data_IF_949305466800
#
_entry.id   IF_949305466800
#
_cell.length_a   1.000
_cell.length_b   1.000
_cell.length_c   1.000
_cell.angle_alpha   90.00
_cell.angle_beta   90.00
_cell.angle_gamma   90.00
#
_symmetry.space_group_name_H-M   'P 1'
#
loop_
_entity.id
_entity.type
_entity.pdbx_description
1 polymer ?
#
# COMPACT_ATOMS: atom_id res chain seq x y z
N UNK A 1 -12.34 -2.92 11.87
CA UNK A 1 -13.21 -2.75 10.72
C UNK A 1 -13.27 -3.40 9.87
N UNK A 2 -11.75 -3.99 9.35
CA UNK A 2 -11.61 -4.46 8.32
C UNK A 2 -12.44 -5.82 7.95
N UNK A 3 -12.99 -6.48 8.96
CA UNK A 3 -13.95 -7.81 8.91
C UNK A 3 -15.01 -7.67 8.50
N UNK A 4 -15.81 -6.53 8.61
CA UNK A 4 -16.93 -5.81 8.38
C UNK A 4 -17.04 -6.05 6.71
N UNK A 5 -15.84 -5.16 6.17
CA UNK A 5 -15.39 -5.11 4.78
C UNK A 5 -15.03 -6.22 3.81
N UNK A 6 -14.65 -7.00 4.40
CA UNK A 6 -14.14 -8.51 3.84
C UNK A 6 -15.21 -8.93 3.54
N UNK A 7 -16.02 -8.93 4.25
CA UNK A 7 -17.51 -9.85 3.87
C UNK A 7 -18.27 -9.32 3.29
N UNK A 8 -18.20 -7.66 2.95
CA UNK A 8 -19.31 -7.47 1.81
C UNK A 8 -18.97 -7.63 0.25
N UNK A 9 -17.53 -7.55 -0.05
CA UNK A 9 -16.68 -8.50 -1.53
C UNK A 9 -17.55 -9.81 -1.42
N UNK A 10 -17.08 -10.39 -0.19
CA UNK A 10 -17.36 -11.83 -0.01
C UNK A 10 -18.45 -12.60 -0.14
N UNK A 11 -19.81 -11.33 0.28
CA UNK A 11 -20.95 -11.98 -0.08
C UNK A 11 -21.52 -11.78 -1.91
N UNK A 12 -21.02 -11.27 -2.44
CA UNK A 12 -21.17 -11.49 -4.22
C UNK A 12 -20.33 -12.72 -4.22
N UNK A 13 -19.01 -12.85 -3.39
CA UNK A 13 -18.22 -13.98 -3.98
C UNK A 13 -18.17 -15.03 -2.75
N UNK A 14 -19.44 -15.92 -2.90
CA UNK A 14 -18.83 -17.34 -2.42
C UNK A 14 -17.83 -18.39 -2.65
N UNK A 15 -16.96 -17.75 -2.13
CA UNK A 15 -16.10 -19.20 -1.33
C UNK A 15 -14.65 -18.67 -1.04
N UNK A 16 -14.47 -18.59 0.57
CA UNK A 16 -13.22 -19.28 1.39
C UNK A 16 -12.93 -18.39 2.60
N UNK A 17 -13.45 -19.59 3.17
CA UNK A 17 -13.47 -19.22 4.85
C UNK A 17 -11.88 -19.14 5.28
N UNK A 18 -11.75 -18.26 6.45
CA UNK A 18 -10.81 -17.83 7.19
C UNK A 18 -10.53 -19.53 8.01
N UNK A 19 -9.15 -19.92 7.59
CA UNK A 19 -9.27 -21.01 8.74
C UNK A 19 -8.43 -20.40 10.22
N UNK A 20 -9.31 -20.45 11.51
CA UNK A 20 -8.89 -19.66 12.24
C UNK A 20 -7.80 -21.01 13.11
N UNK A 21 -6.67 -20.57 12.69
CA UNK A 21 -5.72 -21.61 13.57
C UNK A 21 -5.35 -21.01 14.93
N UNK A 22 -6.12 -21.52 15.89
CA UNK A 22 -5.59 -21.11 17.36
C UNK A 22 -5.16 -22.45 18.09
N UNK A 23 -3.98 -22.66 18.59
CA UNK A 23 -3.63 -23.62 19.60
C UNK A 23 -4.75 -23.74 20.89
N UNK A 24 -5.26 -24.29 20.89
CA UNK A 24 -5.74 -24.87 22.23
C UNK A 24 -4.85 -24.96 23.25
N UNK A 25 -5.28 -24.47 24.64
CA UNK A 25 -4.94 -24.50 26.29
C UNK A 25 -5.91 -24.95 26.79
N UNK A 26 -6.32 -25.64 27.01
CA UNK A 26 -7.45 -25.92 28.61
C UNK A 26 -6.83 -26.27 30.00
N UNK A 27 -7.08 -25.14 30.66
CA UNK A 27 -8.41 -25.71 31.42
C UNK A 27 -8.30 -24.52 32.89
N UNK A 28 -9.00 -24.76 33.44
CA UNK A 28 -10.61 -24.86 34.05
C UNK A 28 -11.25 -23.69 34.56
N UNK A 29 -13.30 -23.24 34.12
CA UNK A 29 -13.87 -22.66 35.00
C UNK A 29 -13.95 -22.03 36.15
N UNK A 30 -14.41 -20.94 36.69
CA UNK A 30 -15.01 -20.97 37.76
C UNK A 30 -16.28 -19.89 37.68
N UNK A 31 -16.99 -19.97 38.12
CA UNK A 31 -18.62 -19.65 37.90
C UNK A 31 -19.10 -18.60 39.51
N UNK A 32 -19.61 -17.61 38.60
CA UNK A 32 -20.97 -16.28 39.54
C UNK A 32 -21.27 -15.82 38.81
N UNK A 33 -22.41 -15.49 38.08
CA UNK A 33 -23.68 -15.45 39.32
C UNK A 33 -24.45 -14.04 39.16
N UNK A 34 -24.60 -13.08 38.98
CA UNK A 34 -25.41 -12.12 39.48
C UNK A 34 -25.98 -11.45 38.24
N UNK A 35 -27.26 -11.30 38.11
CA UNK A 35 -28.30 -10.58 37.00
C UNK A 35 -28.59 -9.49 38.03
N UNK A 36 -29.13 -7.79 37.36
CA UNK A 36 -29.72 -6.87 37.44
C UNK A 36 -29.96 -6.28 36.68
N UNK A 37 -30.78 -6.06 36.24
CA UNK A 37 -31.63 -4.82 35.30
C UNK A 37 -31.81 -3.35 36.01
N UNK A 38 -31.85 -2.48 36.06
CA UNK A 38 -32.60 -1.26 35.89
C UNK A 38 -32.30 0.07 35.11
N UNK A 39 -33.96 0.14 34.43
CA UNK A 39 -34.05 1.24 33.82
C UNK A 39 -33.20 2.51 33.30
N UNK A 40 -33.07 3.35 32.52
CA UNK A 40 -34.00 4.68 32.22
C UNK A 40 -33.52 5.84 33.03
N UNK A 41 -33.31 7.03 32.54
CA UNK A 41 -34.44 8.45 32.20
C UNK A 41 -33.67 9.06 31.47
N UNK A 42 -34.96 10.02 30.56
CA UNK A 42 -34.71 10.45 30.11
C UNK A 42 -34.81 12.22 29.95
N UNK A 43 -33.85 13.06 29.52
CA UNK A 43 -34.50 14.71 29.68
C UNK A 43 -33.49 15.24 28.66
N UNK A 44 -33.71 15.64 28.04
CA UNK A 44 -34.43 17.39 27.01
C UNK A 44 -33.37 18.05 26.90
N UNK A 45 -34.28 18.67 25.49
CA UNK A 45 -32.77 19.34 25.19
C UNK A 45 -33.47 21.26 25.83
N UNK A 46 -32.61 21.85 25.22
CA UNK A 46 -32.97 23.26 24.77
C UNK A 46 -32.03 24.21 23.63
N UNK A 47 -32.56 24.31 22.64
CA UNK A 47 -31.97 25.59 21.97
C UNK A 47 -31.59 26.67 21.90
N UNK A 48 -31.20 27.73 21.20
CA UNK A 48 -30.92 28.57 21.59
C UNK A 48 -30.56 28.98 20.26
N UNK A 49 -31.29 30.01 19.03
CA UNK A 49 -31.47 30.59 17.79
C UNK A 49 -30.82 32.08 18.67
N UNK A 50 -30.37 33.06 17.95
CA UNK A 50 -30.29 33.94 16.56
C UNK A 50 -29.66 34.77 16.76
N UNK A 51 -29.00 35.26 15.18
CA UNK A 51 -29.01 36.45 14.98
C UNK A 51 -28.02 36.65 13.59
N UNK A 52 -28.36 37.14 12.71
CA UNK A 52 -27.59 37.38 11.51
C UNK A 52 -27.38 39.08 11.29
N UNK A 53 -26.44 39.74 10.78
CA UNK A 53 -25.95 40.95 10.42
C UNK A 53 -25.30 40.86 8.87
N UNK A 54 -25.94 41.00 8.29
CA UNK A 54 -25.25 41.74 6.54
C UNK A 54 -24.47 43.08 6.74
N UNK A 55 -23.87 43.97 6.28
CA UNK A 55 -23.03 44.00 4.51
C UNK A 55 -21.80 45.00 4.54
N UNK A 56 -20.85 44.51 3.63
CA UNK A 56 -20.81 45.61 2.78
C UNK A 56 -19.55 45.15 1.83
N UNK A 57 -19.50 45.57 0.32
CA UNK A 57 -18.55 44.70 -0.67
C UNK A 57 -17.35 45.64 -0.61
N UNK A 58 -16.06 45.20 -0.52
CA UNK A 58 -15.28 46.04 -1.36
C UNK A 58 -14.13 44.95 -1.80
N UNK A 59 -13.78 45.16 -3.70
CA UNK A 59 -13.43 44.39 -4.52
C UNK A 59 -11.70 44.20 -4.02
N UNK A 60 -10.89 43.18 -4.35
CA UNK A 60 -9.56 42.56 -4.61
C UNK A 60 -9.16 41.55 -4.50
N UNK A 61 -8.70 41.13 -5.90
CA UNK A 61 -8.29 39.74 -6.10
C UNK A 61 -7.18 39.03 -5.19
N UNK A 62 -7.96 37.74 -4.37
CA UNK A 62 -7.20 37.14 -3.72
C UNK A 62 -7.52 36.51 -3.58
N UNK A 63 -6.12 35.65 -3.90
CA UNK A 63 -5.95 34.15 -3.76
C UNK A 63 -6.57 33.17 -2.40
N UNK A 64 -7.56 32.50 -3.01
CA UNK A 64 -8.50 31.56 -1.44
C UNK A 64 -7.28 31.06 -0.74
N UNK A 65 -6.81 31.13 0.87
CA UNK A 65 -6.01 30.30 1.50
C UNK A 65 -7.61 28.98 1.73
N UNK A 66 -6.71 27.88 1.30
CA UNK A 66 -7.11 27.05 1.75
C UNK A 66 -7.24 27.14 2.80
N UNK A 67 -8.46 27.28 3.97
CA UNK A 67 -8.26 26.89 5.64
C UNK A 67 -7.82 25.51 5.77
N UNK A 68 -6.86 24.61 5.68
CA UNK A 68 -6.07 24.14 6.25
C UNK A 68 -5.82 24.17 7.62
N UNK A 69 -7.25 23.70 8.89
CA UNK A 69 -6.34 23.86 10.06
C UNK A 69 -5.18 22.45 10.05
N UNK A 70 -3.89 23.28 10.20
CA UNK A 70 -3.11 22.33 10.02
C UNK A 70 -2.48 22.34 11.49
N UNK A 71 -2.26 21.13 11.73
CA UNK A 71 -1.86 20.47 13.23
C UNK A 71 -0.46 21.30 13.57
N UNK A 72 -0.55 22.12 13.98
CA UNK A 72 0.01 23.36 14.76
C UNK A 72 -0.16 22.64 16.22
N UNK A 73 1.22 21.59 16.45
CA UNK A 73 1.10 21.66 18.10
C UNK A 73 2.96 21.83 17.93
N UNK A 74 2.99 22.57 19.50
CA UNK A 74 3.96 23.12 19.69
C UNK A 74 4.88 24.03 18.52
N UNK A 75 4.12 24.61 17.46
CA UNK A 75 4.50 25.36 16.26
C UNK A 75 5.47 24.21 15.31
N UNK A 76 5.01 23.00 15.45
CA UNK A 76 5.86 21.83 14.40
C UNK A 76 4.26 21.43 13.24
N UNK A 77 4.59 22.25 12.27
CA UNK A 77 3.30 21.18 11.47
C UNK A 77 3.57 19.74 10.96
N UNK A 78 2.95 18.93 11.60
CA UNK A 78 3.38 17.75 11.14
C UNK A 78 2.95 16.85 10.19
N UNK A 79 1.85 17.68 9.80
CA UNK A 79 1.28 17.30 8.22
C UNK A 79 2.98 17.46 7.47
N UNK A 80 2.93 18.83 7.10
CA UNK A 80 4.26 19.54 6.47
C UNK A 80 5.13 18.14 6.45
N UNK A 81 5.49 17.84 7.51
CA UNK A 81 6.60 16.75 7.99
C UNK A 81 6.43 15.18 6.94
N UNK A 82 5.20 14.73 6.84
CA UNK A 82 5.08 13.80 6.05
C UNK A 82 5.38 14.04 4.11
N UNK A 83 4.79 15.64 4.19
CA UNK A 83 4.95 15.71 2.38
C UNK A 83 6.35 16.21 2.14
N UNK A 84 7.57 16.45 3.19
CA UNK A 84 8.81 17.01 3.07
C UNK A 84 9.36 15.66 2.02
N UNK A 85 10.01 16.38 0.90
CA UNK A 85 11.02 15.46 0.13
C UNK A 85 12.16 15.21 1.11
N UNK A 86 12.92 13.89 1.58
CA UNK A 86 14.06 13.77 2.73
C UNK A 86 15.11 13.90 1.72
N UNK A 87 15.72 15.02 2.32
CA UNK A 87 17.05 14.88 1.79
C UNK A 87 18.49 13.88 1.74
N UNK A 88 18.75 13.63 0.38
CA UNK A 88 19.87 12.43 0.32
C UNK A 88 21.04 12.76 0.99
N UNK A 89 21.43 13.41 1.51
CA UNK A 89 22.59 13.44 2.41
C UNK A 89 22.84 12.30 3.99
N UNK A 90 22.52 11.06 3.66
CA UNK A 90 22.52 10.24 4.35
C UNK A 90 24.50 10.02 4.61
N UNK A 91 25.22 10.81 4.78
CA UNK A 91 26.35 10.37 4.85
C UNK A 91 26.76 8.92 5.86
N UNK A 92 26.65 7.87 5.60
CA UNK A 92 27.20 6.49 6.37
C UNK A 92 28.25 6.65 7.19
N UNK A 93 29.17 7.33 6.27
CA UNK A 93 30.88 7.28 6.88
C UNK A 93 30.42 7.90 8.77
N UNK A 94 29.27 9.11 8.53
CA UNK A 94 29.30 9.09 10.43
C UNK A 94 28.95 8.35 11.35
N UNK A 95 28.30 7.26 10.67
CA UNK A 95 27.89 6.47 11.52
C UNK A 95 28.22 4.81 11.37
N UNK A 96 29.05 4.30 10.58
CA UNK A 96 29.83 3.41 10.42
C UNK A 96 29.92 2.31 11.78
N UNK A 97 31.21 3.10 12.75
CA UNK A 97 30.91 2.76 14.13
C UNK A 97 29.28 1.75 14.56
N UNK A 98 28.48 2.49 14.56
CA UNK A 98 27.47 1.94 15.09
C UNK A 98 26.58 1.22 14.49
N UNK A 99 26.82 1.17 12.84
CA UNK A 99 26.77 -0.09 11.80
C UNK A 99 27.53 -1.59 12.16
N UNK A 100 28.46 -1.24 12.16
CA UNK A 100 29.43 -2.34 12.50
C UNK A 100 29.21 -3.00 14.29
N UNK A 101 29.15 -2.23 14.96
CA UNK A 101 28.72 -2.93 16.41
C UNK A 101 27.40 -3.65 16.19
N UNK A 102 26.24 -2.73 15.28
CA UNK A 102 25.06 -3.43 15.50
C UNK A 102 25.08 -4.89 14.45
N UNK A 103 26.41 -4.78 13.33
CA UNK A 103 26.12 -6.01 12.79
C UNK A 103 27.36 -7.17 13.08
N UNK A 104 28.10 -6.78 14.34
CA UNK A 104 28.86 -7.43 15.30
C UNK A 104 28.01 -8.53 15.97
N UNK A 105 26.81 -8.13 16.17
CA UNK A 105 25.74 -9.26 17.16
C UNK A 105 25.00 -9.91 16.01
N UNK A 106 24.81 -9.87 14.87
CA UNK A 106 24.10 -10.93 13.83
C UNK A 106 24.76 -11.85 13.46
N UNK A 107 24.00 -12.98 12.89
CA UNK A 107 24.97 -13.96 12.52
C UNK A 107 24.47 -14.08 10.76
N UNK A 108 24.93 -14.89 10.12
CA UNK A 108 24.35 -15.16 8.82
C UNK A 108 22.91 -16.11 8.87
N UNK A 109 21.79 -15.43 8.19
CA UNK A 109 20.88 -16.70 8.32
C UNK A 109 19.78 -16.17 9.50
N UNK A 110 20.37 -14.77 10.69
CA UNK A 110 19.38 -15.04 11.78
C UNK A 110 18.10 -14.16 11.52
N UNK A 111 16.99 -14.51 11.65
CA UNK A 111 16.08 -13.59 11.92
C UNK A 111 16.03 -11.87 12.65
N UNK A 112 15.79 -10.51 11.58
CA UNK A 112 15.86 -9.42 11.86
C UNK A 112 15.05 -8.79 12.59
N UNK A 113 14.02 -9.37 12.65
CA UNK A 113 12.67 -8.64 13.63
C UNK A 113 12.99 -8.39 14.69
N UNK A 114 13.92 -9.04 15.44
CA UNK A 114 14.71 -8.67 16.62
C UNK A 114 15.79 -7.81 16.75
N UNK A 115 15.68 -7.26 15.84
CA UNK A 115 17.14 -6.60 15.97
C UNK A 115 16.60 -5.18 15.80
N UNK A 116 17.00 -4.06 16.59
CA UNK A 116 17.12 -2.99 16.60
C UNK A 116 18.00 -2.18 15.46
N UNK A 117 17.08 -1.70 13.66
CA UNK A 117 18.04 -1.17 13.31
C UNK A 117 18.02 0.36 13.71
N UNK A 118 18.66 1.13 13.34
CA UNK A 118 19.61 2.35 13.35
C UNK A 118 18.23 3.42 12.98
N UNK A 119 17.80 4.52 13.69
CA UNK A 119 17.08 5.48 13.66
C UNK A 119 17.18 6.07 12.13
N UNK A 120 18.28 6.70 11.94
CA UNK A 120 18.35 7.40 10.59
C UNK A 120 18.26 6.78 9.20
N UNK A 121 18.10 4.95 9.20
CA UNK A 121 17.79 3.86 8.37
C UNK A 121 16.18 4.03 8.04
N UNK A 122 15.63 4.71 8.68
CA UNK A 122 14.13 4.89 8.83
C UNK A 122 13.94 5.52 7.86
N UNK A 123 12.39 5.51 7.10
CA UNK A 123 11.81 6.12 6.53
C UNK A 123 10.92 6.62 7.55
N UNK A 124 10.18 8.19 6.44
CA UNK A 124 9.34 8.57 7.43
C UNK A 124 7.59 8.96 6.83
N UNK A 125 7.23 6.95 7.44
CA UNK A 125 6.11 6.82 7.15
C UNK A 125 5.97 4.97 7.50
N UNK A 126 4.68 5.23 7.87
CA UNK A 126 4.57 3.59 8.27
C UNK A 126 4.72 2.72 6.51
N UNK A 127 5.09 1.30 7.17
CA UNK A 127 4.96 0.20 6.00
C UNK A 127 3.10 0.19 5.64
N UNK A 128 1.97 0.84 6.16
CA UNK A 128 1.08 0.79 5.88
C UNK A 128 0.31 1.92 4.63
N UNK A 129 1.53 2.81 4.84
CA UNK A 129 1.66 4.01 4.32
C UNK A 129 1.93 3.56 2.71
N UNK A 130 3.13 2.84 2.89
CA UNK A 130 4.44 2.48 2.19
C UNK A 130 3.52 1.80 0.92
N UNK A 131 2.67 0.30 1.32
CA UNK A 131 1.49 -0.19 0.30
C UNK A 131 0.78 0.61 -0.36
N UNK A 132 0.13 1.47 0.19
CA UNK A 132 -0.63 3.09 -0.67
C UNK A 132 0.14 3.21 -1.96
N UNK A 133 1.99 3.63 -1.52
CA UNK A 133 2.09 3.91 -2.62
C UNK A 133 2.03 3.02 -4.30
N UNK A 134 1.73 1.95 -4.21
CA UNK A 134 1.75 0.75 -5.24
C UNK A 134 0.28 1.51 -6.34
N UNK A 135 -0.63 2.31 -5.73
CA UNK A 135 -1.74 3.03 -6.34
C UNK A 135 -1.55 4.24 -7.14
N UNK A 136 0.10 4.15 -6.64
CA UNK A 136 0.51 5.67 -7.15
C UNK A 136 -0.12 5.94 -9.24
N UNK A 137 -0.22 5.00 -9.94
CA UNK A 137 -0.95 4.56 -10.98
C UNK A 137 -2.42 4.19 -11.11
N UNK A 138 -3.41 5.33 -10.52
CA UNK A 138 -5.52 4.51 -10.15
C UNK A 138 -5.55 4.34 -11.30
N UNK A 139 -5.54 5.46 -12.30
CA UNK A 139 -6.03 5.15 -13.48
C UNK A 139 -5.49 3.43 -14.02
N UNK A 140 -4.39 3.31 -14.43
CA UNK A 140 -3.83 2.08 -14.45
C UNK A 140 -4.78 0.51 -13.98
N UNK A 141 -5.24 0.64 -12.03
CA UNK A 141 -6.03 -0.22 -12.24
C UNK A 141 -7.49 0.23 -12.44
N UNK A 142 -8.21 1.15 -12.50
CA UNK A 142 -9.18 1.52 -12.59
C UNK A 142 -9.60 0.72 -13.94
N UNK A 143 -8.69 1.16 -15.30
CA UNK A 143 -8.73 0.55 -16.45
C UNK A 143 -8.75 -1.11 -16.89
N UNK A 144 -8.43 -1.38 -16.07
CA UNK A 144 -8.97 -3.38 -15.82
C UNK A 144 -10.08 -3.48 -16.17
N UNK A 145 -11.18 -2.62 -15.10
CA UNK A 145 -12.62 -2.72 -14.86
C UNK A 145 -13.46 -2.53 -16.46
N UNK A 146 -12.30 -1.35 -17.73
CA UNK A 146 -13.14 -0.76 -18.57
C UNK A 146 -12.79 -1.94 -19.90
N UNK A 147 -11.82 -2.42 -19.74
CA UNK A 147 -11.16 -3.77 -20.75
C UNK A 147 -12.87 -4.98 -20.99
N UNK A 148 -13.34 -5.29 -22.62
CA UNK A 148 -14.17 -6.39 -22.34
C UNK A 148 -13.13 -7.32 -23.03
N UNK A 149 -12.33 -7.55 -23.08
CA UNK A 149 -11.56 -8.97 -23.82
C UNK A 149 -10.68 -9.34 -22.03
N UNK A 150 -11.08 -10.58 -21.91
CA UNK A 150 -10.37 -11.50 -20.34
C UNK A 150 -8.80 -11.00 -21.03
N UNK A 151 -8.23 -11.47 -22.28
CA UNK A 151 -6.49 -11.31 -22.72
C UNK A 151 -6.36 -9.88 -22.83
N UNK A 152 -7.25 -8.95 -22.92
CA UNK A 152 -6.50 -7.57 -22.97
C UNK A 152 -6.83 -7.21 -21.23
N UNK A 153 -8.03 -7.49 -20.32
CA UNK A 153 -7.56 -7.27 -18.79
C UNK A 153 -6.23 -8.26 -18.00
N UNK A 154 -5.95 -9.08 -18.59
CA UNK A 154 -4.99 -9.83 -17.93
C UNK A 154 -3.32 -8.64 -18.06
N UNK A 155 -3.29 -8.79 -19.40
CA UNK A 155 -2.25 -7.74 -19.88
C UNK A 155 -2.30 -6.40 -18.79
N UNK A 156 -3.52 -5.79 -18.70
CA UNK A 156 -3.75 -4.79 -18.49
C UNK A 156 -3.46 -5.30 -16.61
N UNK A 157 -4.38 -5.95 -15.80
CA UNK A 157 -3.31 -6.06 -14.99
C UNK A 157 -1.84 -6.71 -14.53
N UNK A 158 -1.09 -6.91 -15.77
CA UNK A 158 0.26 -7.51 -15.53
C UNK A 158 0.85 -5.85 -15.52
N UNK A 159 0.02 -4.68 -16.71
CA UNK A 159 0.78 -3.44 -16.78
C UNK A 159 0.58 -2.68 -15.33
N UNK A 160 -0.52 -2.39 -14.69
CA UNK A 160 -0.70 -1.65 -13.51
C UNK A 160 0.26 -2.60 -12.36
N UNK A 161 0.28 -3.63 -12.15
CA UNK A 161 0.92 -4.51 -11.13
C UNK A 161 2.34 -4.09 -11.27
N UNK A 162 3.03 -4.37 -12.48
CA UNK A 162 4.49 -3.99 -12.74
C UNK A 162 4.99 -2.57 -13.17
N UNK A 163 3.73 -1.24 -12.46
CA UNK A 163 3.64 0.00 -12.57
C UNK A 163 4.33 0.19 -10.96
N UNK A 164 3.56 -0.93 -10.42
CA UNK A 164 3.38 0.04 -9.08
C UNK A 164 4.74 0.20 -8.12
N UNK A 165 5.98 -0.59 -8.13
CA UNK A 165 6.66 -0.97 -7.33
C UNK A 165 7.80 0.63 -7.79
N UNK A 166 7.79 1.30 -8.45
CA UNK A 166 8.60 2.16 -8.24
C UNK A 166 8.51 3.40 -7.73
N UNK A 167 6.77 3.41 -7.15
CA UNK A 167 6.59 4.31 -6.62
C UNK A 167 6.69 4.17 -5.35
N UNK A 168 6.70 3.01 -4.52
CA UNK A 168 7.39 2.07 -3.30
C UNK A 168 8.59 3.00 -2.87
N UNK A 169 9.87 3.81 -3.69
CA UNK A 169 11.08 4.03 -3.16
C UNK A 169 11.15 5.73 -3.69
N UNK A 170 10.95 6.65 -2.58
CA UNK A 170 11.13 7.34 -2.80
C UNK A 170 12.33 8.44 -2.55
N UNK A 171 13.78 7.53 -2.42
CA UNK A 171 15.10 7.85 -3.06
C UNK A 171 15.57 6.52 -3.24
N UNK A 172 17.03 6.64 -3.59
CA UNK A 172 17.94 5.86 -4.16
C UNK A 172 18.46 4.89 -2.83
N UNK A 173 18.41 5.65 -1.98
CA UNK A 173 18.66 5.37 -1.14
C UNK A 173 17.97 4.46 0.10
N UNK A 174 17.82 3.03 -0.19
CA UNK A 174 17.04 2.01 1.07
C UNK A 174 17.04 2.44 2.39
N UNK A 175 15.34 2.59 2.41
CA UNK A 175 15.03 3.22 4.19
C UNK A 175 14.11 2.19 4.26
N UNK A 176 13.81 2.01 5.47
CA UNK A 176 12.91 1.30 5.89
C UNK A 176 11.71 1.81 6.84
N UNK A 177 10.41 1.45 6.25
CA UNK A 177 9.37 2.07 6.73
C UNK A 177 9.14 1.66 8.42
N UNK A 178 8.35 2.19 9.33
CA UNK A 178 8.19 1.86 10.26
C UNK A 178 7.51 0.74 10.23
N UNK A 179 7.46 -0.45 11.43
CA UNK A 179 6.80 -1.59 11.76
C UNK A 179 5.83 -1.22 12.22
N UNK A 180 4.42 -1.59 11.33
CA UNK A 180 2.95 -0.79 12.13
C UNK A 180 2.70 -1.50 13.65
N UNK A 181 2.22 -0.69 14.47
CA UNK A 181 1.70 -1.44 16.00
C UNK A 181 0.37 -2.51 15.29
N UNK A 182 0.08 -3.15 16.32
CA UNK A 182 -1.13 -3.95 16.07
C UNK A 182 -2.62 -3.09 16.06
N UNK A 183 -3.59 -2.89 15.39
CA UNK A 183 -4.60 -1.79 15.36
C UNK A 183 -4.45 -0.71 14.14
N UNK A 184 -3.25 -0.29 14.07
CA UNK A 184 -2.69 0.51 13.28
C UNK A 184 -3.59 0.59 11.84
N UNK A 185 -4.12 1.85 11.42
CA UNK A 185 -5.05 2.27 10.13
C UNK A 185 -3.90 3.25 9.24
N UNK A 186 -4.07 2.41 8.02
CA UNK A 186 -4.25 3.73 7.45
C UNK A 186 -5.06 4.23 6.42
N UNK A 187 -5.81 5.22 6.14
CA UNK A 187 -6.68 5.81 5.02
C UNK A 187 -6.33 7.05 3.65
N UNK A 188 -6.41 6.48 3.47
CA UNK A 188 -6.07 7.49 1.48
C UNK A 188 -7.11 7.30 0.80
N UNK A 189 -6.88 8.40 -0.15
CA UNK A 189 -7.73 8.17 -1.41
C UNK A 189 -7.30 8.94 -3.08
N UNK A 190 -7.43 8.96 -3.93
CA UNK A 190 -6.94 9.76 -4.65
C UNK A 190 -8.18 10.17 -5.77
N UNK A 191 -8.28 11.13 -6.36
CA UNK A 191 -8.58 12.08 -7.45
C UNK A 191 -8.54 11.26 -8.58
N UNK A 192 -9.34 10.92 -9.45
CA UNK A 192 -9.26 10.29 -10.98
C UNK A 192 -8.96 11.76 -11.75
N UNK A 193 -8.15 11.70 -13.00
CA UNK A 193 -8.30 12.70 -13.56
C UNK A 193 -9.38 12.17 -14.41
N UNK A 194 -9.77 13.69 -14.96
CA UNK A 194 -10.72 13.29 -15.81
C UNK A 194 -12.54 12.92 -15.11
N UNK A 195 -12.45 12.84 -14.22
CA UNK A 195 -13.60 12.34 -13.89
C UNK A 195 -14.41 13.66 -13.19
N UNK A 196 -15.68 13.58 -12.83
CA UNK A 196 -16.18 14.94 -12.52
C UNK A 196 -16.15 15.11 -10.98
N UNK A 197 -15.82 16.19 -10.08
CA UNK A 197 -15.70 15.87 -8.75
C UNK A 197 -16.62 16.37 -8.07
N UNK A 198 -17.63 15.79 -8.33
CA UNK A 198 -19.41 16.19 -7.51
C UNK A 198 -20.19 15.04 -7.66
N UNK A 199 -19.46 13.97 -7.48
CA UNK A 199 -19.86 12.51 -6.76
C UNK A 199 -20.50 12.48 -5.35
N UNK A 200 -21.92 11.99 -4.69
CA UNK A 200 -21.71 12.17 -3.43
C UNK A 200 -20.92 10.93 -2.71
N UNK A 201 -20.83 11.14 -1.22
CA UNK A 201 -19.96 10.43 -0.34
C UNK A 201 -20.56 9.11 -0.09
N UNK A 202 -19.56 7.91 -0.22
CA UNK A 202 -20.06 6.50 0.25
C UNK A 202 -19.62 6.62 1.51
N UNK A 203 -21.20 6.92 2.81
CA UNK A 203 -21.12 7.24 3.74
C UNK A 203 -21.00 5.44 4.46
N UNK A 204 -21.24 4.73 3.57
CA UNK A 204 -20.76 3.51 4.25
C UNK A 204 -19.81 2.47 3.77
N UNK A 205 -18.96 3.12 2.95
CA UNK A 205 -17.59 3.03 2.48
C UNK A 205 -16.23 2.71 3.60
N UNK A 206 -15.46 2.30 2.85
CA UNK A 206 -14.13 1.72 3.92
C UNK A 206 -13.67 3.64 4.54
N UNK A 207 -13.70 4.29 3.42
CA UNK A 207 -13.74 5.84 3.88
C UNK A 207 -14.56 6.67 3.63
N UNK A 208 -15.59 6.87 4.78
CA UNK A 208 -16.74 7.40 4.87
C UNK A 208 -17.15 8.19 4.10
N UNK A 209 -15.81 9.19 4.16
CA UNK A 209 -16.11 10.78 3.55
C UNK A 209 -15.06 10.73 1.85
N UNK A 210 -15.03 9.97 1.64
CA UNK A 210 -14.62 9.77 0.21
C UNK A 210 -15.62 9.86 -0.66
N UNK A 211 -15.73 10.25 -2.01
CA UNK A 211 -16.77 10.31 -2.79
C UNK A 211 -16.39 8.89 -3.98
N UNK A 212 -17.46 8.65 -4.56
CA UNK A 212 -17.86 7.43 -5.30
C UNK A 212 -17.01 7.63 -7.06
N UNK A 213 -16.16 8.39 -7.11
CA UNK A 213 -15.21 8.72 -8.34
C UNK A 213 -14.09 8.74 -7.91
N UNK A 214 -13.66 8.60 -6.86
CA UNK A 214 -12.23 8.31 -5.91
C UNK A 214 -12.14 6.83 -6.07
N UNK A 215 -10.83 6.58 -6.08
CA UNK A 215 -10.14 5.12 -5.89
C UNK A 215 -9.68 5.48 -4.12
N UNK A 216 -10.27 4.87 -3.42
CA UNK A 216 -9.82 4.57 -2.07
C UNK A 216 -9.22 3.79 -1.46
N UNK A 217 -8.57 3.96 -0.30
CA UNK A 217 -7.37 2.61 0.56
C UNK A 217 -7.57 2.97 1.82
N UNK A 218 -6.98 1.69 2.28
CA UNK A 218 -7.60 1.19 3.49
C UNK A 218 -6.70 0.39 3.88
N UNK A 219 -5.67 0.21 4.76
CA UNK A 219 -4.50 -0.87 5.42
C UNK A 219 -5.15 -0.83 6.88
N UNK A 220 -5.06 -1.83 7.33
CA UNK A 220 -5.12 -2.17 9.09
C UNK A 220 -3.56 -3.28 9.41
N UNK A 221 -3.25 -2.93 10.09
CA UNK A 221 -2.10 -4.38 10.71
C UNK A 221 -2.62 -4.94 11.62
N UNK A 222 -3.00 -6.29 11.02
CA UNK A 222 -4.18 -7.25 11.87
C UNK A 222 -3.29 -8.31 12.80
N UNK A 223 -1.74 -8.15 12.74
CA UNK A 223 -0.96 -8.89 13.85
C UNK A 223 0.11 -8.60 13.77
N UNK A 224 0.90 -8.23 15.34
CA UNK A 224 1.98 -7.92 15.44
C UNK A 224 3.00 -9.09 15.80
N UNK A 225 2.52 -10.45 15.84
CA UNK A 225 3.86 -11.61 16.20
C UNK A 225 2.93 -12.81 15.47
N UNK A 226 3.09 -13.21 14.12
CA UNK A 226 4.24 -12.59 13.50
C UNK A 226 3.88 -11.61 12.48
N UNK A 227 4.06 -10.52 12.10
CA UNK A 227 3.42 -8.68 11.62
C UNK A 227 2.64 -9.07 10.66
N UNK A 228 1.69 -9.18 10.03
CA UNK A 228 0.76 -8.99 9.45
C UNK A 228 -0.32 -8.29 9.22
N UNK A 229 -0.08 -7.05 7.82
CA UNK A 229 -0.85 -6.46 7.46
C UNK A 229 -1.98 -6.65 6.20
N UNK A 230 -2.98 -5.93 6.31
CA UNK A 230 -4.30 -6.33 5.35
C UNK A 230 -4.10 -5.06 4.74
N UNK A 231 -4.78 -5.09 3.44
CA UNK A 231 -5.13 -3.78 2.66
C UNK A 231 -6.53 -4.23 1.72
N UNK A 232 -6.65 -3.13 1.44
CA UNK A 232 -8.42 -3.00 0.92
C UNK A 232 -8.17 -1.34 -0.11
N UNK A 233 -8.22 -1.78 -1.35
CA UNK A 233 -8.88 -0.56 -2.37
C UNK A 233 -9.93 -0.58 -2.92
N UNK A 234 -10.62 0.19 -3.57
CA UNK A 234 -12.05 0.84 -3.93
C UNK A 234 -11.97 1.58 -4.85
N UNK A 235 -12.85 1.84 -5.95
CA UNK A 235 -13.26 2.51 -6.62
C UNK A 235 -14.77 2.15 -7.14
N UNK A 236 -15.35 2.86 -6.56
CA UNK A 236 -17.19 2.60 -6.42
C UNK A 236 -18.09 2.10 -7.68
N UNK A 237 -17.85 3.58 -8.22
CA UNK A 237 -18.23 4.06 -9.46
C UNK A 237 -18.27 2.17 -10.75
N UNK A 238 -16.40 2.48 -10.51
CA UNK A 238 -16.15 1.48 -11.72
C UNK A 238 -15.54 0.31 -11.06
N UNK A 239 -16.41 -0.45 -10.34
CA UNK A 239 -16.68 -1.71 -9.20
C UNK A 239 -15.91 -2.45 -9.44
N UNK A 240 -14.61 -1.95 -9.10
CA UNK A 240 -13.14 -2.26 -9.19
C UNK A 240 -12.77 -2.82 -7.88
N UNK A 241 -12.12 -3.86 -7.10
CA UNK A 241 -11.81 -3.92 -5.41
C UNK A 241 -10.41 -4.53 -5.74
N UNK A 242 -9.09 -3.84 -4.45
CA UNK A 242 -8.07 -5.08 -4.47
C UNK A 242 -8.31 -5.23 -3.21
N UNK A 243 -8.09 -6.43 -2.47
CA UNK A 243 -7.67 -7.09 -1.81
C UNK A 243 -6.76 -7.59 -1.23
N UNK A 244 -5.54 -7.18 -0.11
CA UNK A 244 -4.28 -7.64 0.02
C UNK A 244 -4.28 -8.00 1.69
N UNK A 245 -3.46 -9.77 1.94
CA UNK A 245 -2.72 -9.57 3.26
C UNK A 245 -0.77 -9.92 2.83
N UNK A 246 -0.60 -9.41 3.62
CA UNK A 246 1.24 -9.66 3.33
C UNK A 246 1.84 -9.57 5.15
N UNK A 247 2.54 -10.97 4.80
CA UNK A 247 3.24 -10.74 6.61
C UNK A 247 5.05 -11.10 5.57
N UNK A 248 5.82 -10.60 6.25
CA UNK A 248 7.47 -10.98 6.00
C UNK A 248 8.40 -11.56 6.45
N UNK A 249 9.30 -12.34 6.28
CA UNK A 249 10.29 -13.39 6.59
C UNK A 249 11.52 -12.43 6.54
N UNK A 250 12.30 -11.51 7.15
CA UNK A 250 13.34 -11.40 7.15
C UNK A 250 14.56 -11.99 7.77
N UNK A 251 15.55 -12.36 6.62
CA UNK A 251 17.01 -13.17 6.97
C UNK A 251 18.29 -12.11 6.52
N UNK A 252 19.10 -12.11 7.66
CA UNK A 252 20.59 -11.46 7.68
C UNK A 252 21.08 -12.13 6.52
N UNK A 253 22.05 -11.63 5.54
CA UNK A 253 22.77 -12.26 4.24
C UNK A 253 23.52 -11.81 4.27
N UNK A 254 24.80 -11.61 5.72
CA UNK A 254 26.16 -10.60 5.48
C UNK A 254 25.81 -9.18 4.98
N UNK A 255 26.30 -8.97 3.64
CA UNK A 255 26.52 -7.52 3.17
C UNK A 255 24.78 -7.67 2.67
N UNK A 256 23.84 -7.95 3.06
CA UNK A 256 22.64 -7.80 2.31
C UNK A 256 20.88 -8.61 3.65
N UNK A 257 20.34 -7.90 3.56
CA UNK A 257 18.70 -8.32 4.32
C UNK A 257 18.23 -8.76 3.24
N UNK A 258 17.66 -9.86 3.30
CA UNK A 258 16.65 -10.63 2.14
C UNK A 258 15.23 -10.34 2.95
N UNK A 259 13.97 -10.30 2.55
CA UNK A 259 12.69 -9.94 3.40
C UNK A 259 11.94 -10.75 1.88
N UNK A 260 11.19 -12.23 2.40
CA UNK A 260 10.39 -12.79 2.36
C UNK A 260 8.93 -12.02 2.39
N UNK A 261 8.00 -11.37 1.29
CA UNK A 261 6.80 -11.58 0.94
C UNK A 261 5.97 -12.60 0.85
N UNK A 262 4.95 -13.09 2.00
CA UNK A 262 4.22 -13.90 1.98
C UNK A 262 3.11 -13.18 1.79
N UNK A 263 2.02 -14.14 1.08
CA UNK A 263 0.66 -13.36 0.98
C UNK A 263 0.20 -13.75 -0.31
N UNK A 264 -1.35 -12.55 -0.62
CA UNK A 264 -1.41 -12.73 -1.73
C UNK A 264 -2.45 -11.25 -1.86
N UNK A 265 -2.51 -10.79 -2.99
CA UNK A 265 -3.44 -9.67 -3.55
C UNK A 265 -4.51 -10.10 -4.68
N UNK A 266 -5.34 -9.83 -4.27
CA UNK A 266 -6.73 -10.26 -5.34
C UNK A 266 -7.24 -8.93 -5.91
N UNK A 267 -7.52 -8.67 -7.52
CA UNK A 267 -8.17 -7.46 -8.18
C UNK A 267 -9.55 -8.03 -8.09
N UNK A 268 -10.71 -7.42 -8.27
CA UNK A 268 -11.73 -8.21 -8.45
C UNK A 268 -12.65 -7.28 -8.77
N UNK A 269 -13.24 -7.31 -10.23
CA UNK A 269 -14.30 -7.11 -11.18
C UNK A 269 -15.67 -7.21 -10.80
N UNK A 270 -16.32 -6.72 -10.08
CA UNK A 270 -17.57 -6.98 -9.58
C UNK A 270 -18.60 -7.55 -10.79
N UNK A 271 -18.68 -6.24 -11.64
CA UNK A 271 -19.69 -6.86 -12.75
C UNK A 271 -19.52 -7.62 -13.35
N UNK A 272 -18.26 -8.37 -13.33
CA UNK A 272 -17.31 -9.48 -14.49
C UNK A 272 -17.73 -10.84 -13.47
N UNK A 273 -18.21 -10.69 -12.29
CA UNK A 273 -17.55 -11.67 -11.21
C UNK A 273 -15.92 -12.64 -11.56
N UNK A 274 -15.27 -11.45 -12.05
CA UNK A 274 -13.59 -11.96 -12.06
C UNK A 274 -12.87 -11.40 -11.24
N UNK A 275 -11.68 -12.48 -10.67
CA UNK A 275 -10.99 -12.48 -9.72
C UNK A 275 -9.47 -12.27 -10.04
N UNK A 276 -8.30 -11.44 -10.05
CA UNK A 276 -7.14 -11.63 -10.30
C UNK A 276 -6.12 -11.64 -9.16
N UNK A 277 -5.61 -13.21 -9.03
CA UNK A 277 -4.83 -13.16 -8.04
C UNK A 277 -3.00 -13.22 -8.21
N UNK A 278 -2.68 -12.60 -7.29
CA UNK A 278 -1.39 -12.18 -7.56
C UNK A 278 -0.59 -12.31 -6.38
N UNK A 279 0.80 -12.74 -6.35
CA UNK A 279 1.76 -13.22 -5.56
C UNK A 279 2.46 -11.62 -5.35
N UNK A 280 3.60 -11.96 -4.47
CA UNK A 280 4.77 -10.70 -4.65
C UNK A 280 6.04 -11.12 -4.21
N UNK A 281 6.89 -10.00 -4.73
CA UNK A 281 8.33 -10.37 -5.09
C UNK A 281 8.76 -10.23 -3.89
N UNK A 282 10.63 -10.52 -3.61
CA UNK A 282 11.19 -10.33 -2.27
C UNK A 282 11.39 -9.42 -2.35
N UNK A 283 12.19 -8.63 -1.13
CA UNK A 283 12.96 -7.52 -1.45
C UNK A 283 14.30 -7.94 -1.07
N UNK A 284 15.25 -6.68 -1.48
CA UNK A 284 16.44 -7.29 -0.58
C UNK A 284 17.26 -5.69 -0.33
N UNK A 285 17.82 -5.33 0.72
CA UNK A 285 18.39 -4.44 1.30
C UNK A 285 19.66 -4.72 0.79
N UNK A 286 20.34 -4.25 -0.16
CA UNK A 286 22.14 -4.59 -0.07
C UNK A 286 22.92 -3.21 -0.05
N UNK A 287 23.92 -3.99 -0.03
CA UNK A 287 25.07 -2.70 0.79
C UNK A 287 25.09 -2.36 2.07
N UNK A 288 24.62 -3.13 3.16
CA UNK A 288 24.01 -2.15 4.23
C UNK A 288 25.27 -2.01 5.02
N UNK A 289 26.38 -1.95 4.86
CA UNK A 289 27.47 -1.44 5.29
C UNK A 289 28.40 -0.38 4.72
N UNK A 290 27.53 0.02 3.47
CA UNK A 290 27.80 1.24 3.20
C UNK A 290 26.93 2.09 2.82
N UNK A 291 26.40 2.38 1.27
CA UNK A 291 24.93 3.01 0.64
C UNK A 291 23.81 1.93 0.95
N UNK A 292 22.79 1.64 1.09
CA UNK A 292 21.94 0.65 1.08
C UNK A 292 20.98 0.90 -0.19
N UNK A 293 20.95 -0.14 -0.77
CA UNK A 293 19.78 -0.02 -1.81
C UNK A 293 18.92 -1.04 -1.98
N UNK A 294 17.74 -0.88 -2.38
CA UNK A 294 16.25 -2.11 -2.50
C UNK A 294 16.73 -2.78 -3.74
N UNK A 295 16.69 -3.59 -4.19
CA UNK A 295 16.48 -5.15 -5.04
C UNK A 295 14.97 -5.88 -4.86
N UNK A 296 14.50 -5.85 -5.96
CA UNK A 296 13.81 -6.91 -5.84
C UNK A 296 13.91 -8.17 -6.58
N UNK A 297 13.49 -9.36 -6.20
CA UNK A 297 13.80 -10.56 -6.50
C UNK A 297 12.74 -11.35 -6.83
N UNK A 298 12.75 -12.57 -7.75
CA UNK A 298 12.05 -13.95 -7.51
C UNK A 298 10.77 -14.04 -8.45
N UNK A 299 10.22 -15.01 -8.42
CA UNK A 299 9.14 -15.69 -9.16
C UNK A 299 7.61 -14.63 -8.34
N UNK A 300 7.06 -14.48 -9.47
CA UNK A 300 5.85 -14.09 -9.31
C UNK A 300 4.14 -14.04 -10.59
N UNK A 301 3.54 -15.26 -9.73
CA UNK A 301 2.27 -15.38 -10.53
C UNK A 301 1.22 -14.03 -10.27
N UNK A 302 0.71 -14.05 -11.54
CA UNK A 302 -0.86 -12.83 -12.00
C UNK A 302 -1.52 -14.33 -12.41
N UNK A 303 -2.23 -14.86 -11.93
CA UNK A 303 -3.62 -15.84 -12.47
C UNK A 303 -5.34 -15.32 -11.98
N UNK A 304 -5.81 -15.50 -13.25
CA UNK A 304 -7.76 -15.23 -13.32
C UNK A 304 -7.83 -16.87 -13.30
N UNK A 305 -8.49 -17.57 -12.28
CA UNK A 305 -9.27 -18.42 -12.29
C UNK A 305 -10.30 -18.65 -13.25
N UNK A 306 -11.13 -17.90 -13.26
CA UNK A 306 -12.36 -17.81 -14.13
C UNK A 306 -12.53 -17.91 -15.26
N UNK A 307 -11.13 -16.84 -16.12
CA UNK A 307 -10.63 -16.57 -17.58
C UNK A 307 -9.37 -17.57 -18.08
N UNK A 308 -8.56 -18.46 -17.03
CA UNK A 308 -7.89 -19.47 -16.96
C UNK A 308 -6.35 -18.33 -17.84
N UNK A 309 -6.30 -17.28 -18.14
CA UNK A 309 -5.12 -16.52 -18.12
C UNK A 309 -4.56 -16.18 -17.27
N UNK A 310 -2.93 -16.63 -17.04
CA UNK A 310 -2.04 -15.93 -16.55
C UNK A 310 -0.75 -15.80 -16.83
N UNK A 311 -0.18 -14.83 -16.06
CA UNK A 311 1.52 -14.55 -16.20
C UNK A 311 1.94 -15.01 -15.13
N UNK A 312 3.52 -15.19 -16.10
CA UNK A 312 4.51 -15.72 -14.82
C UNK A 312 5.51 -14.55 -14.92
N UNK A 313 5.83 -13.71 -13.92
CA UNK A 313 6.66 -12.74 -13.74
C UNK A 313 7.79 -13.22 -13.18
N UNK A 314 8.96 -12.25 -13.47
CA UNK A 314 10.27 -13.00 -12.67
C UNK A 314 10.88 -11.33 -12.05
N UNK A 315 11.37 -10.85 -11.16
CA UNK A 315 11.87 -9.95 -10.68
C UNK A 315 13.34 -10.17 -10.66
N UNK A 316 14.48 -9.87 -11.49
CA UNK A 316 15.57 -10.36 -11.51
C UNK A 316 16.72 -9.65 -10.48
N UNK A 317 17.28 -10.66 -10.08
CA UNK A 317 18.40 -9.68 -9.10
C UNK A 317 19.44 -9.39 -9.92
N UNK A 318 20.79 -8.18 -9.55
CA UNK A 318 21.95 -8.12 -10.11
C UNK A 318 22.65 -9.37 -10.40
N UNK A 319 22.99 -10.13 -10.93
CA UNK A 319 24.27 -11.02 -11.36
C UNK A 319 25.43 -10.27 -10.72
N UNK A 320 26.43 -11.14 -10.11
CA UNK A 320 27.41 -11.03 -9.33
C UNK A 320 28.38 -10.41 -10.59
N UNK A 321 28.51 -10.86 -11.79
CA UNK A 321 29.45 -10.12 -12.84
C UNK A 321 28.64 -9.68 -13.79
N UNK A 322 28.79 -7.75 -13.90
CA UNK A 322 28.09 -7.55 -14.80
C UNK A 322 26.61 -6.93 -13.93
N UNK A 323 25.52 -6.56 -15.55
CA UNK A 323 24.80 -6.59 -15.40
C UNK A 323 24.03 -5.22 -15.01
N UNK A 324 22.46 -4.98 -15.45
CA UNK A 324 21.50 -3.92 -15.16
C UNK A 324 21.09 -3.93 -13.58
N UNK A 325 20.57 -3.02 -12.57
CA UNK A 325 19.58 -3.30 -12.21
C UNK A 325 18.08 -3.34 -12.21
N UNK A 326 17.54 -3.90 -11.42
CA UNK A 326 15.72 -3.60 -11.49
C UNK A 326 15.47 -3.95 -12.64
N UNK A 327 15.91 -5.42 -13.13
CA UNK A 327 15.39 -6.12 -14.49
C UNK A 327 14.12 -6.75 -14.03
N UNK A 328 13.35 -6.88 -14.75
CA UNK A 328 11.79 -7.78 -14.97
C UNK A 328 11.47 -8.36 -16.33
N UNK A 329 11.27 -9.64 -16.33
CA UNK A 329 10.31 -10.30 -16.98
C UNK A 329 9.33 -10.61 -16.81
N UNK A 330 8.20 -10.74 -17.88
CA UNK A 330 6.67 -11.06 -17.78
C UNK A 330 6.67 -12.08 -18.50
N UNK A 331 5.77 -13.17 -18.75
CA UNK A 331 5.59 -14.11 -19.54
C UNK A 331 3.86 -14.23 -19.50
N UNK A 332 2.93 -13.71 -20.32
CA UNK A 332 1.03 -13.82 -20.46
C UNK A 332 1.23 -14.99 -21.06
N UNK A 333 0.23 -15.97 -21.00
CA UNK A 333 -0.17 -16.77 -21.81
C UNK A 333 -1.91 -16.83 -21.67
N UNK A 334 -2.83 -17.56 -22.46
CA UNK A 334 -3.68 -18.30 -22.58
C UNK A 334 -4.00 -19.34 -22.24
N UNK A 335 -5.08 -19.82 -21.55
CA UNK A 335 -5.73 -20.52 -21.17
C UNK A 335 -5.79 -21.96 -21.41
N UNK A 336 -4.70 -22.97 -21.11
CA UNK A 336 -4.14 -24.21 -21.55
C UNK A 336 -2.65 -23.81 -22.68
N UNK A 337 -2.65 -22.76 -23.12
CA UNK A 337 -1.23 -22.89 -23.92
C UNK A 337 -0.11 -22.96 -23.05
N UNK A 338 0.82 -23.36 -23.44
CA UNK A 338 2.45 -23.79 -23.20
C UNK A 338 3.36 -22.46 -23.91
N UNK A 339 2.92 -21.64 -24.73
CA UNK A 339 3.77 -20.93 -24.96
C UNK A 339 3.14 -19.13 -24.88
N UNK A 340 3.68 -18.10 -24.30
CA UNK A 340 3.22 -16.65 -24.07
C UNK A 340 2.67 -15.96 -25.76
N UNK A 341 1.54 -15.69 -25.80
CA UNK A 341 1.14 -14.90 -26.15
C UNK A 341 1.71 -13.30 -26.43
N UNK A 342 2.14 -12.92 -25.13
CA UNK A 342 2.95 -11.72 -24.68
C UNK A 342 4.13 -12.12 -23.94
N UNK A 343 5.39 -11.26 -24.40
CA UNK A 343 6.65 -11.19 -23.55
C UNK A 343 7.15 -9.83 -23.01
N UNK A 344 7.00 -9.62 -21.79
CA UNK A 344 7.55 -8.39 -21.31
C UNK A 344 8.57 -8.12 -20.45
N UNK A 345 9.57 -7.60 -20.71
CA UNK A 345 11.07 -7.13 -20.47
C UNK A 345 11.91 -6.16 -20.49
N UNK A 346 12.16 -5.53 -19.26
CA UNK A 346 12.52 -4.10 -19.61
C UNK A 346 13.12 -3.94 -17.66
N UNK A 347 13.21 -2.91 -17.39
CA UNK A 347 13.46 -2.48 -15.92
C UNK A 347 12.00 -1.96 -15.15
N UNK A 348 11.70 -2.41 -13.93
CA UNK A 348 10.51 -2.10 -13.25
C UNK A 348 10.44 -0.69 -12.43
N UNK A 349 11.62 -0.25 -12.64
CA UNK A 349 11.92 1.64 -12.70
C UNK A 349 12.14 2.02 -13.72
N UNK A 350 11.50 1.82 -14.96
CA UNK A 350 11.96 2.69 -15.95
C UNK A 350 10.93 1.95 -17.17
N UNK A 351 11.69 1.56 -18.53
CA UNK A 351 11.04 1.42 -19.33
C UNK A 351 11.06 -0.13 -19.52
N UNK A 352 9.71 -0.43 -19.99
CA UNK A 352 9.30 -2.04 -20.09
C UNK A 352 8.84 -2.58 -21.46
N UNK A 353 9.27 -2.91 -22.36
CA UNK A 353 8.83 -3.44 -23.95
C UNK A 353 8.06 -4.94 -23.88
N UNK A 354 6.85 -4.40 -24.72
CA UNK A 354 6.33 -6.35 -24.78
C UNK A 354 6.07 -6.30 -26.37
N UNK A 355 6.45 -7.84 -26.63
CA UNK A 355 6.51 -8.55 -27.63
C UNK A 355 5.70 -9.26 -27.93
N UNK A 356 4.19 -8.85 -28.65
CA UNK A 356 3.27 -9.81 -28.91
C UNK A 356 3.49 -10.56 -29.89
N UNK A 357 3.41 -12.17 -29.44
CA UNK A 357 3.94 -13.29 -30.29
C UNK A 357 3.24 -13.59 -31.50
N UNK A 358 1.56 -13.41 -31.57
CA UNK A 358 0.60 -13.70 -32.52
C UNK A 358 0.91 -12.71 -33.67
N UNK A 359 0.75 -11.22 -33.01
CA UNK A 359 0.95 -9.99 -34.11
C UNK A 359 2.54 -10.10 -34.57
N UNK A 360 3.46 -10.58 -34.51
CA UNK A 360 5.24 -10.42 -34.37
C UNK A 360 5.39 -8.77 -33.93
N UNK A 361 4.91 -8.27 -33.03
CA UNK A 361 4.55 -6.93 -33.12
C UNK A 361 5.74 -6.53 -31.63
N UNK A 362 6.49 -5.76 -32.01
CA UNK A 362 7.27 -4.74 -30.47
C UNK A 362 6.53 -3.35 -29.99
N UNK A 363 6.49 -3.35 -28.84
CA UNK A 363 6.18 -1.65 -28.64
C UNK A 363 6.20 -1.85 -27.12
N UNK A 364 6.22 -0.50 -26.66
CA UNK A 364 6.74 -0.07 -25.32
C UNK A 364 5.40 -0.40 -24.36
N UNK A 365 6.08 -1.25 -23.67
CA UNK A 365 4.62 -1.56 -22.21
C UNK A 365 4.33 -0.86 -21.53
N UNK A 366 5.31 -0.01 -20.67
CA UNK A 366 5.17 1.76 -19.95
C UNK A 366 6.37 1.75 -19.70
N UNK A 367 6.88 3.60 -19.56
CA UNK A 367 7.37 3.70 -18.99
C UNK A 367 7.55 4.58 -17.99
N UNK A 368 7.61 3.87 -16.92
CA UNK A 368 7.80 4.79 -15.47
C UNK A 368 7.75 6.05 -14.98
N UNK A 369 8.95 5.95 -15.61
CA UNK A 369 9.58 8.05 -15.46
C UNK A 369 8.86 8.83 -16.91
N UNK A 370 7.67 8.56 -17.73
CA UNK A 370 7.21 9.37 -18.07
C UNK A 370 5.75 9.36 -17.99
N UNK A 371 5.32 8.44 -17.13
CA UNK A 371 3.83 8.60 -17.10
C UNK A 371 3.69 9.06 -15.57
N UNK A 372 2.51 9.82 -15.51
CA UNK A 372 2.17 10.63 -14.27
C UNK A 372 1.99 9.93 -13.43
N UNK A 373 2.44 10.34 -11.98
CA UNK A 373 1.70 10.29 -10.32
C UNK A 373 1.06 10.70 -10.26
N UNK A 374 -0.03 9.99 -9.47
CA UNK A 374 -1.11 10.55 -8.43
C UNK A 374 -0.89 10.39 -7.15
N UNK A 375 -0.55 11.80 -7.09
CA UNK A 375 -0.36 11.97 -5.37
C UNK A 375 -1.67 11.61 -4.38
N UNK A 376 -1.20 10.99 -3.29
CA UNK A 376 -2.44 10.15 -2.01
C UNK A 376 -2.82 11.41 -1.49
N UNK A 377 -4.44 11.30 -0.90
CA UNK A 377 -4.67 12.74 -0.27
C UNK A 377 -4.88 11.87 0.98
N UNK A 378 -4.44 12.50 1.68
CA UNK A 378 -4.43 12.16 3.21
C UNK A 378 -5.39 13.23 4.56
N UNK A 379 -6.30 12.87 5.16
CA UNK A 379 -6.68 13.57 5.97
C UNK A 379 -5.42 14.56 6.86
N UNK A 380 -5.88 16.24 7.07
CA UNK A 380 -5.07 16.30 7.81
C UNK A 380 -4.82 15.72 9.87
N UNK A 381 -3.70 15.62 10.16
CA UNK A 381 -3.23 14.64 11.50
C UNK A 381 -4.56 15.14 12.36
N UNK A 382 -4.67 16.28 12.48
CA UNK A 382 -5.56 16.90 13.14
C UNK A 382 -7.78 16.02 13.41
N UNK A 383 -7.31 15.69 12.56
CA UNK A 383 -8.30 14.89 11.68
C UNK A 383 -8.86 13.06 12.15
N UNK A 384 -7.42 12.70 11.89
CA UNK A 384 -7.47 11.67 12.14
C UNK A 384 -7.42 10.94 13.41
N UNK A 385 -7.79 9.31 13.50
CA UNK A 385 -8.46 9.07 14.89
C UNK A 385 -7.13 8.33 15.27
N UNK A 386 -6.47 7.99 16.98
CA UNK A 386 -5.84 8.05 17.70
C UNK A 386 -4.74 6.84 17.06
N UNK A 387 -5.53 5.55 16.05
CA UNK A 387 -4.58 4.42 15.55
C UNK A 387 -4.05 5.02 13.83
N UNK A 388 -4.74 5.98 13.67
CA UNK A 388 -3.79 6.41 12.09
C UNK A 388 -2.90 6.57 12.15
N UNK A 389 -2.19 6.16 11.36
CA UNK A 389 -0.65 5.71 11.00
C UNK A 389 0.23 7.43 11.06
N UNK A 390 -0.20 8.06 10.75
CA UNK A 390 0.67 9.90 10.71
C UNK A 390 0.54 10.29 12.05
N UNK A 391 -0.90 10.16 12.77
CA UNK A 391 -1.34 10.39 14.11
C UNK A 391 -0.28 9.61 15.14
N UNK A 392 -0.14 8.25 15.19
CA UNK A 392 0.39 7.39 15.66
C UNK A 392 1.86 7.57 15.60
N UNK A 393 2.42 7.66 14.42
CA UNK A 393 3.89 8.01 14.48
C UNK A 393 4.26 9.64 14.28
N UNK A 394 3.54 10.86 14.50
CA UNK A 394 3.57 12.32 14.69
C UNK A 394 4.93 12.51 15.08
N UNK A 395 5.39 12.22 16.56
CA UNK A 395 6.35 12.16 16.96
C UNK A 395 7.84 11.65 16.87
N UNK A 396 7.66 10.63 16.17
CA UNK A 396 8.85 9.88 15.73
C UNK A 396 9.18 10.26 14.47
N UNK A 397 8.49 10.83 13.51
CA UNK A 397 8.68 11.41 12.44
C UNK A 397 9.79 13.33 12.84
N UNK A 398 8.77 13.82 14.02
CA UNK A 398 9.35 15.11 14.53
C UNK A 398 10.76 14.50 14.97
N UNK A 399 10.85 13.73 15.63
CA UNK A 399 12.05 13.86 15.65
C UNK A 399 13.26 12.87 15.15
N UNK A 400 12.78 12.73 13.60
CA UNK A 400 14.02 12.38 12.60
C UNK A 400 14.39 13.33 11.76
N UNK A 401 14.10 14.37 11.73
CA UNK A 401 14.28 16.03 11.38
C UNK A 401 15.13 16.15 12.31
#
# INVERSE_FOLDING_TARGET
MFKKWVRRVSLSTTTRGFVETSPTHDKPQDSYGGSVDVAGTTTSATAIKTKTVAEVDETGSSKVPSSRSSSYDNGIDYDALYEEEEEMDLSMEAHGSMITHLLSQVKIGMDLTKVVLPTFILERRSLLEMYADYFAHPDLFIKISELDDPRDRIVQVCRWYLSAYHAGRKSAVAKKPYNPILGEVFQCHWDIPGETQNEPEVKDGPVPWCRRDQLTFLAEQVSHHPPISAFYAEHYNKKITFTAHVWTKSKFLGLSIGVHNIGEGVVTLVDRSEEYIVTFPNGYGRSILTVPWIELGGSVEIKCPQTGYYANVEFLTKPFYGGKRNKVTAEIYSPNDKKPFVSIAGEWSGLMEAKWHDKNKTEVFVDVNRIPIFKKQVRPIVEQDEYESRRVWKEVTAGLK
#
